data_IF_140341094689
#
_entry.id   IF_140341094689
#
_cell.length_a   1.000
_cell.length_b   1.000
_cell.length_c   1.000
_cell.angle_alpha   90.00
_cell.angle_beta   90.00
_cell.angle_gamma   90.00
#
_symmetry.space_group_name_H-M   'P 1'
#
loop_
_entity.id
_entity.type
_entity.pdbx_description
1 polymer ?
#
# COMPACT_ATOMS: atom_id res chain seq x y z
N UNK A 1 -13.96 -3.31 13.34
CA UNK A 1 -12.55 -3.43 12.27
C UNK A 1 -13.11 -3.79 11.20
N UNK A 2 -12.83 -3.48 10.10
CA UNK A 2 -12.95 -4.48 8.70
C UNK A 2 -11.33 -4.60 8.35
N UNK A 3 -11.42 -5.61 8.02
CA UNK A 3 -9.74 -5.92 7.54
C UNK A 3 -9.90 -6.33 5.97
N UNK A 4 -9.43 -5.39 5.40
CA UNK A 4 -9.44 -5.38 3.84
C UNK A 4 -8.07 -6.43 3.15
N UNK A 5 -8.42 -7.28 2.17
CA UNK A 5 -7.83 -8.08 1.76
C UNK A 5 -6.95 -7.42 0.74
N UNK A 6 -5.48 -7.45 0.95
CA UNK A 6 -4.54 -6.72 -0.23
C UNK A 6 -4.46 -6.98 -1.79
N UNK A 7 -4.54 -8.08 -1.57
CA UNK A 7 -4.73 -8.88 -2.87
C UNK A 7 -6.01 -8.60 -4.18
N UNK A 8 -7.29 -8.68 -3.42
CA UNK A 8 -8.79 -9.14 -3.99
C UNK A 8 -9.63 -7.83 -3.43
N UNK A 9 -9.48 -6.72 -2.06
CA UNK A 9 -10.20 -5.72 -1.46
C UNK A 9 -11.38 -6.48 -1.39
N UNK A 10 -11.31 -7.78 -0.80
CA UNK A 10 -12.73 -8.63 -0.07
C UNK A 10 -12.38 -8.48 1.70
N UNK A 11 -13.20 -8.54 2.10
CA UNK A 11 -13.61 -8.27 3.73
C UNK A 11 -12.66 -9.67 4.17
N UNK A 12 -11.87 -9.28 4.88
CA UNK A 12 -11.59 -10.51 5.83
C UNK A 12 -12.53 -10.77 7.15
N UNK A 13 -12.76 -12.28 7.44
CA UNK A 13 -13.16 -12.81 8.86
C UNK A 13 -12.29 -13.57 9.10
N UNK A 14 -12.57 -13.26 10.80
CA UNK A 14 -11.43 -13.56 12.06
C UNK A 14 -12.14 -15.42 12.66
N UNK A 15 -11.26 -15.93 12.04
CA UNK A 15 -11.44 -17.37 12.72
C UNK A 15 -10.71 -18.36 13.20
N UNK A 16 -10.47 -18.74 14.66
CA UNK A 16 -9.71 -19.11 15.37
C UNK A 16 -8.39 -18.54 15.45
N UNK A 17 -8.22 -17.10 15.35
CA UNK A 17 -7.44 -16.72 15.26
C UNK A 17 -6.57 -15.96 13.71
N UNK A 18 -6.90 -16.94 12.68
CA UNK A 18 -6.86 -16.54 11.43
C UNK A 18 -7.29 -15.24 10.69
N UNK A 19 -7.10 -14.57 9.70
CA UNK A 19 -7.94 -13.95 8.56
C UNK A 19 -7.96 -15.00 7.52
N UNK A 20 -9.27 -14.65 7.61
CA UNK A 20 -9.49 -15.50 6.43
C UNK A 20 -10.53 -14.68 5.02
N UNK A 21 -10.03 -14.86 3.77
CA UNK A 21 -10.22 -13.91 2.72
C UNK A 21 -11.66 -14.54 2.34
N UNK A 22 -13.19 -13.73 2.39
CA UNK A 22 -14.37 -14.71 2.02
C UNK A 22 -14.47 -14.44 0.09
N UNK A 23 -13.23 -13.48 -0.03
CA UNK A 23 -13.72 -13.46 -2.11
C UNK A 23 -12.79 -14.34 -2.72
N UNK A 24 -11.13 -14.73 -2.07
CA UNK A 24 -10.11 -15.45 -2.82
C UNK A 24 -9.72 -16.59 -1.86
N UNK A 25 -10.31 -16.43 -0.70
CA UNK A 25 -10.09 -17.96 0.29
C UNK A 25 -8.36 -18.22 0.96
N UNK A 26 -7.84 -16.22 0.42
CA UNK A 26 -6.49 -16.46 1.32
C UNK A 26 -6.67 -16.64 2.75
N UNK A 27 -5.36 -17.20 3.42
CA UNK A 27 -5.67 -17.12 5.22
C UNK A 27 -4.58 -16.47 5.59
N UNK A 28 -4.17 -15.08 6.28
CA UNK A 28 -3.54 -14.56 6.80
C UNK A 28 -3.53 -14.12 8.17
N UNK A 29 -2.12 -14.45 8.80
CA UNK A 29 -2.31 -14.54 9.96
C UNK A 29 -1.97 -12.68 10.74
N UNK A 30 -2.40 -12.38 11.26
CA UNK A 30 -2.41 -10.73 11.71
C UNK A 30 -1.28 -10.29 11.76
N UNK A 31 -0.11 -10.51 11.98
CA UNK A 31 1.43 -10.46 12.04
C UNK A 31 1.82 -10.12 10.55
N UNK A 32 1.54 -10.87 9.43
CA UNK A 32 1.52 -11.18 8.34
C UNK A 32 0.99 -10.14 7.18
N UNK A 33 -0.06 -9.82 7.77
CA UNK A 33 -1.21 -8.87 7.10
C UNK A 33 -0.59 -7.34 7.61
N UNK A 34 -0.21 -7.04 8.56
CA UNK A 34 0.48 -5.65 9.15
C UNK A 34 1.99 -5.83 8.17
N UNK A 35 2.53 -6.65 8.56
CA UNK A 35 4.30 -6.21 7.93
C UNK A 35 4.06 -6.77 5.71
N UNK A 36 2.87 -6.79 5.54
CA UNK A 36 2.70 -6.83 4.34
C UNK A 36 1.98 -5.34 3.81
N UNK A 37 1.07 -5.05 4.69
CA UNK A 37 0.01 -3.27 4.66
C UNK A 37 1.71 -2.35 5.01
N UNK A 38 2.46 -2.69 5.41
CA UNK A 38 4.16 -1.99 5.90
C UNK A 38 4.73 -1.58 4.90
N UNK A 39 5.03 -2.70 4.14
CA UNK A 39 5.80 -2.94 3.11
C UNK A 39 5.19 -2.04 1.84
N UNK A 40 3.59 -2.59 1.42
CA UNK A 40 2.78 -1.84 0.12
C UNK A 40 3.25 0.22 1.02
N UNK A 41 3.07 0.43 2.04
CA UNK A 41 3.10 1.36 2.44
C UNK A 41 4.52 2.38 2.26
N UNK A 42 5.16 1.63 2.93
CA UNK A 42 6.57 2.01 2.87
C UNK A 42 7.25 2.40 0.96
N UNK A 43 6.67 1.43 0.03
CA UNK A 43 7.00 1.44 -1.59
C UNK A 43 6.07 2.86 -1.99
N UNK A 44 4.67 3.25 -1.83
CA UNK A 44 4.17 4.09 -2.09
C UNK A 44 4.45 5.60 -1.77
N UNK A 45 5.60 5.96 -0.32
CA UNK A 45 5.97 6.86 -0.01
C UNK A 45 7.78 7.48 -0.44
N UNK A 46 8.16 6.23 -0.95
CA UNK A 46 9.11 6.45 -1.74
C UNK A 46 8.91 6.81 -2.93
N UNK A 47 8.51 6.07 -3.76
CA UNK A 47 7.68 6.51 -4.82
C UNK A 47 7.25 8.04 -5.09
N UNK A 48 6.00 8.08 -4.37
CA UNK A 48 5.91 10.12 -4.44
C UNK A 48 6.60 10.55 -3.82
N UNK A 49 7.85 10.38 -3.29
CA UNK A 49 8.62 11.59 -3.13
C UNK A 49 9.62 11.73 -4.20
N UNK A 50 9.48 10.64 -5.17
CA UNK A 50 10.61 10.87 -6.00
C UNK A 50 9.75 11.55 -7.31
N UNK A 51 8.42 11.08 -7.45
CA UNK A 51 8.06 12.27 -8.19
C UNK A 51 7.95 13.60 -8.09
N UNK A 52 7.82 14.07 -6.94
CA UNK A 52 7.93 15.49 -6.30
C UNK A 52 8.85 16.24 -6.24
N UNK A 53 10.09 15.26 -6.47
CA UNK A 53 11.60 15.78 -6.48
C UNK A 53 11.89 15.96 -8.29
N UNK A 54 11.45 14.98 -9.13
CA UNK A 54 11.37 15.06 -10.96
C UNK A 54 10.06 16.45 -10.93
N UNK A 55 9.25 16.72 -10.39
CA UNK A 55 7.97 18.06 -10.37
C UNK A 55 9.15 19.26 -10.50
N UNK A 56 9.81 19.23 -8.81
CA UNK A 56 10.01 20.13 -8.40
C UNK A 56 11.64 20.81 -9.33
N UNK A 57 12.42 19.69 -9.34
CA UNK A 57 13.26 20.14 -10.89
C UNK A 57 13.26 20.15 -12.06
N UNK A 58 12.22 19.86 -12.61
CA UNK A 58 11.07 20.49 -13.79
C UNK A 58 10.81 21.65 -14.02
N UNK A 59 10.56 22.31 -12.37
CA UNK A 59 9.71 23.61 -12.96
C UNK A 59 10.87 24.62 -12.47
N UNK A 60 11.49 24.46 -12.01
CA UNK A 60 13.29 25.44 -11.56
C UNK A 60 13.77 25.11 -13.00
N UNK A 61 13.87 24.77 -14.04
CA UNK A 61 14.13 24.12 -15.62
C UNK A 61 13.53 25.29 -16.15
N UNK A 62 12.01 24.63 -15.95
CA UNK A 62 11.55 25.66 -16.81
C UNK A 62 11.56 27.34 -16.57
N UNK A 63 11.34 27.57 -15.16
CA UNK A 63 11.23 29.28 -15.13
C UNK A 63 12.58 29.80 -15.31
N UNK A 64 14.02 28.86 -15.68
CA UNK A 64 14.99 29.72 -16.38
C UNK A 64 15.17 29.75 -17.41
N UNK A 65 13.80 29.26 -18.64
CA UNK A 65 14.34 29.42 -19.34
C UNK A 65 13.38 30.66 -20.32
N UNK A 66 12.62 31.75 -19.36
CA UNK A 66 12.36 33.11 -19.63
C UNK A 66 12.84 34.25 -18.98
#
# INVERSE_FOLDING_TARGET
MSYICPECGGNLKLTRGMLICLKCGLTFKRYELKELMDRLKSSITEENNEERRKKEYLKWWLSNKK
#
